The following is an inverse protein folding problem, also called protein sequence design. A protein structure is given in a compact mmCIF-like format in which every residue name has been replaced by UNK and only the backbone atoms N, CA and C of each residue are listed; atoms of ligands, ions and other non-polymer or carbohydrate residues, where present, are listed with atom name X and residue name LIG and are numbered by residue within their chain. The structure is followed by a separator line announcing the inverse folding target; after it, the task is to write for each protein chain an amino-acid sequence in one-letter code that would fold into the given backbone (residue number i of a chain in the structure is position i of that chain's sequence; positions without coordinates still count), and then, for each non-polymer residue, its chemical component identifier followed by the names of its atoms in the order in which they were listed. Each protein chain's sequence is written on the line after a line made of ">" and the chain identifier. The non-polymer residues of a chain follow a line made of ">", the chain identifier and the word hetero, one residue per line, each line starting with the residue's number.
data_IF_958811951054
#
_entry.id   IF_958811951054
#
_cell.length_a   1.000
_cell.length_b   1.000
_cell.length_c   1.000
_cell.angle_alpha   90.00
_cell.angle_beta   90.00
_cell.angle_gamma   90.00
#
_symmetry.space_group_name_H-M   'P 1'
#
loop_
_entity.id
_entity.type
_entity.pdbx_description
1 polymer ?
#
# COMPACT_ATOMS: atom_id res chain seq x y z
N UNK A 1 -4.40 -17.10 -3.87
CA UNK A 1 -5.21 -16.29 -2.77
C UNK A 1 -4.86 -15.11 -2.56
N UNK A 2 -5.35 -13.99 -2.91
CA UNK A 2 -5.56 -12.45 -2.01
C UNK A 2 -4.91 -12.39 -0.77
N UNK A 3 -3.81 -12.47 -0.24
CA UNK A 3 -3.13 -11.90 0.79
C UNK A 3 -4.07 -10.82 1.71
N UNK A 4 -5.04 -11.38 3.30
CA UNK A 4 -5.24 -10.64 3.73
C UNK A 4 -4.72 -9.51 3.98
N UNK A 5 -5.63 -7.97 3.51
CA UNK A 5 -5.20 -6.81 3.96
C UNK A 5 -4.78 -6.62 5.48
N UNK A 6 -3.76 -6.13 5.85
CA UNK A 6 -3.35 -5.69 7.13
C UNK A 6 -3.84 -4.16 7.55
N UNK A 7 -4.09 -3.63 8.58
CA UNK A 7 -4.96 -2.85 9.25
C UNK A 7 -3.67 -2.53 10.56
N UNK A 8 -2.74 -1.49 10.53
CA UNK A 8 -1.74 -1.10 11.68
C UNK A 8 -2.73 0.00 12.27
N UNK A 9 -3.24 -0.28 13.89
CA UNK A 9 -3.44 0.48 14.68
C UNK A 9 -2.77 0.98 15.14
N UNK A 10 -2.52 2.46 15.35
CA UNK A 10 -1.83 3.59 16.22
C UNK A 10 -2.47 4.16 17.28
N UNK A 11 -2.15 3.84 18.50
CA UNK A 11 -2.51 4.49 19.74
C UNK A 11 -1.87 4.56 20.95
N UNK A 12 -1.75 5.37 21.26
CA UNK A 12 -0.86 5.09 22.63
C UNK A 12 -2.22 4.56 24.17
N UNK A 13 -3.46 5.08 23.61
CA UNK A 13 -4.16 4.85 25.08
C UNK A 13 -4.43 2.87 24.47
N UNK A 14 -4.23 2.04 25.63
CA UNK A 14 -4.33 0.07 25.24
C UNK A 14 -5.95 0.14 24.84
N UNK A 15 -6.29 0.14 25.62
CA UNK A 15 -7.45 0.32 25.80
C UNK A 15 -8.77 0.23 24.56
N UNK A 16 -7.76 1.63 23.91
CA UNK A 16 -8.84 1.83 22.64
C UNK A 16 -8.00 1.15 21.61
N UNK A 17 -6.98 0.94 21.79
CA UNK A 17 -6.09 0.37 21.00
C UNK A 17 -6.72 -1.55 20.29
N UNK A 18 -6.86 -1.72 21.93
CA UNK A 18 -7.53 -3.33 21.72
C UNK A 18 -9.20 -3.46 21.01
N UNK A 19 -9.77 -2.06 21.67
CA UNK A 19 -11.08 -2.22 20.85
C UNK A 19 -11.31 -1.79 19.77
N UNK A 20 -10.01 -1.23 19.07
CA UNK A 20 -10.50 -1.20 17.42
C UNK A 20 -9.84 -2.22 16.78
N UNK A 21 -8.96 -2.55 17.40
CA UNK A 21 -7.90 -4.58 16.79
C UNK A 21 -9.29 -5.18 16.53
N UNK A 22 -9.97 -5.42 17.46
CA UNK A 22 -10.79 -6.34 17.76
C UNK A 22 -12.08 -6.05 17.11
N UNK A 23 -12.68 -4.77 16.92
CA UNK A 23 -13.81 -4.78 15.57
C UNK A 23 -13.42 -5.06 14.59
N UNK A 24 -12.45 -4.31 14.22
CA UNK A 24 -11.77 -4.77 12.62
C UNK A 24 -11.55 -6.35 12.30
N UNK A 25 -11.01 -6.76 13.67
CA UNK A 25 -10.45 -8.27 13.39
C UNK A 25 -12.03 -9.25 13.46
N UNK A 26 -12.96 -8.43 13.95
CA UNK A 26 -14.72 -9.18 14.06
C UNK A 26 -14.84 -9.28 12.34
N UNK A 27 -14.39 -8.09 11.60
CA UNK A 27 -14.86 -7.69 10.47
C UNK A 27 -14.02 -8.53 9.13
N UNK A 28 -12.98 -9.42 9.69
CA UNK A 28 -12.16 -10.38 8.84
C UNK A 28 -10.88 -9.45 8.54
N UNK A 29 -10.04 -8.41 8.95
CA UNK A 29 -8.65 -7.71 8.77
C UNK A 29 -7.75 -8.65 9.70
N UNK A 30 -6.91 -8.51 9.04
CA UNK A 30 -5.64 -8.86 9.94
C UNK A 30 -5.15 -7.75 10.43
N UNK A 31 -5.12 -7.48 11.85
CA UNK A 31 -4.96 -6.03 12.42
C UNK A 31 -3.23 -6.23 13.57
N UNK A 32 -2.61 -5.20 13.28
CA UNK A 32 -1.04 -4.64 13.68
C UNK A 32 -1.93 -3.93 14.63
N UNK A 33 -0.91 -3.51 16.10
CA UNK A 33 -1.11 -2.69 16.60
C UNK A 33 0.37 -2.15 17.13
N UNK A 34 0.31 -0.84 17.40
CA UNK A 34 1.19 -0.36 17.41
C UNK A 34 1.38 0.74 18.77
N UNK A 35 1.60 1.18 20.02
CA UNK A 35 1.70 1.68 20.93
C UNK A 35 2.34 3.54 20.76
N UNK A 36 2.95 4.06 19.91
CA UNK A 36 3.22 4.61 19.23
C UNK A 36 3.73 5.19 17.86
N UNK A 37 3.76 6.50 17.44
CA UNK A 37 3.75 6.45 16.09
C UNK A 37 5.16 5.94 15.77
N UNK A 38 6.38 6.24 16.65
CA UNK A 38 7.86 5.81 16.32
C UNK A 38 7.59 4.20 16.05
N UNK A 39 7.27 3.78 16.48
CA UNK A 39 6.90 1.99 16.86
C UNK A 39 6.53 1.69 15.11
N UNK A 40 5.69 2.22 14.91
CA UNK A 40 4.66 2.37 13.73
C UNK A 40 5.24 2.31 12.58
N UNK A 41 6.21 3.38 12.30
CA UNK A 41 7.06 3.83 11.53
C UNK A 41 8.40 2.88 10.96
N UNK A 42 8.24 2.08 11.99
CA UNK A 42 9.11 0.89 12.14
C UNK A 42 8.67 -0.44 11.88
N UNK A 43 7.65 -0.90 11.72
CA UNK A 43 6.67 -1.64 11.07
C UNK A 43 5.80 -1.37 9.63
N UNK A 44 5.48 -0.07 9.22
CA UNK A 44 5.07 0.26 8.43
C UNK A 44 6.42 0.92 7.59
N UNK A 45 6.57 0.17 6.10
CA UNK A 45 7.46 0.43 5.19
C UNK A 45 6.89 0.46 4.14
N UNK A 46 7.59 1.13 2.90
CA UNK A 46 7.33 1.17 1.76
C UNK A 46 6.64 0.20 1.12
N UNK A 47 5.55 0.20 0.76
CA UNK A 47 4.36 -1.31 -0.14
C UNK A 47 3.82 -1.97 1.11
N UNK A 48 3.51 -1.26 2.38
CA UNK A 48 2.89 -2.33 3.56
C UNK A 48 1.65 -2.45 2.68
N UNK A 49 1.99 -4.01 3.40
CA UNK A 49 0.18 -4.56 2.41
C UNK A 49 -1.15 -4.71 3.53
N UNK A 50 -1.14 -3.02 3.57
CA UNK A 50 -2.52 -2.69 4.10
C UNK A 50 -2.68 -1.14 4.18
N UNK A 51 -3.12 -0.74 5.06
CA UNK A 51 -3.80 0.73 5.78
C UNK A 51 -2.67 1.36 6.98
N UNK A 52 -3.27 2.44 7.63
CA UNK A 52 -3.01 2.78 9.01
C UNK A 52 -4.11 3.93 9.55
N UNK A 53 -4.55 2.81 10.75
CA UNK A 53 -5.65 3.98 11.49
C UNK A 53 -4.42 4.64 12.65
N UNK A 54 -4.80 6.02 13.14
CA UNK A 54 -3.88 6.29 13.96
C UNK A 54 -4.86 7.73 14.62
N UNK A 55 -5.09 7.56 15.95
CA UNK A 55 -4.87 8.78 16.75
C UNK A 55 -4.22 9.88 16.72
N UNK A 56 -4.69 11.18 16.77
CA UNK A 56 -4.02 12.36 16.31
C UNK A 56 -3.46 12.79 17.27
N UNK A 57 -3.85 12.58 18.96
CA UNK A 57 -3.04 12.97 19.80
C UNK A 57 -2.23 12.07 20.58
N UNK A 58 -0.97 11.79 20.40
CA UNK A 58 -0.11 10.91 21.49
C UNK A 58 0.79 11.73 21.35
N UNK A 59 1.65 10.97 22.76
CA UNK A 59 2.95 11.96 23.34
C UNK A 59 3.82 11.23 22.22
N UNK A 60 4.99 12.39 22.42
CA UNK A 60 6.12 12.11 21.69
C UNK A 60 5.76 12.71 20.19
N UNK A 61 5.65 11.95 19.23
CA UNK A 61 5.25 11.91 17.91
C UNK A 61 4.19 11.94 17.57
N UNK A 62 3.24 13.01 17.44
CA UNK A 62 1.56 13.03 17.52
C UNK A 62 1.32 12.38 15.79
N UNK A 63 0.25 12.28 15.87
CA UNK A 63 -0.21 11.88 14.70
C UNK A 63 -0.72 12.33 13.16
N UNK A 64 -0.43 13.25 13.13
CA UNK A 64 -0.27 14.47 12.19
C UNK A 64 1.24 14.68 11.69
N UNK A 65 1.97 14.46 12.64
CA UNK A 65 4.04 14.12 12.19
C UNK A 65 3.86 12.30 11.91
N UNK A 66 3.27 11.67 11.99
CA UNK A 66 3.46 10.44 11.53
C UNK A 66 2.38 10.23 10.43
N UNK A 67 1.52 11.25 9.83
CA UNK A 67 0.64 11.17 8.88
C UNK A 67 1.93 11.46 7.76
N UNK A 68 2.41 12.61 8.10
CA UNK A 68 3.08 13.23 7.16
C UNK A 68 4.66 12.63 6.45
N UNK A 69 4.95 11.68 7.74
CA UNK A 69 5.85 10.81 7.33
C UNK A 69 6.05 9.28 6.61
N UNK A 70 4.71 9.08 6.86
CA UNK A 70 4.21 8.16 6.33
C UNK A 70 3.69 8.04 4.69
N UNK A 71 3.41 9.29 4.50
CA UNK A 71 2.90 9.45 2.52
C UNK A 71 3.88 9.78 2.42
N UNK A 72 5.71 10.52 2.59
CA UNK A 72 6.84 10.48 2.76
C UNK A 72 7.65 9.19 2.06
N UNK A 73 7.07 8.28 2.47
CA UNK A 73 8.02 6.79 2.90
C UNK A 73 7.04 6.36 1.51
N UNK A 74 5.94 6.36 1.85
CA UNK A 74 4.80 5.89 0.53
C UNK A 74 3.47 6.54 -0.01
N UNK A 75 3.20 7.58 -0.70
CA UNK A 75 2.83 8.30 -0.71
C UNK A 75 0.81 7.49 -1.23
N UNK A 76 0.85 6.14 -1.79
CA UNK A 76 -0.13 5.64 -2.37
C UNK A 76 -1.00 4.95 -0.91
N UNK A 77 0.01 5.09 0.69
CA UNK A 77 -0.35 4.25 1.84
C UNK A 77 -1.56 5.14 2.28
N UNK A 78 -2.55 4.51 2.23
CA UNK A 78 -4.13 5.38 3.26
C UNK A 78 -3.84 4.92 4.55
N UNK A 79 -4.08 6.22 5.28
CA UNK A 79 -4.10 6.39 6.77
C UNK A 79 -5.51 7.36 6.78
N UNK A 80 -6.32 6.60 7.74
CA UNK A 80 -7.53 6.95 8.45
C UNK A 80 -6.92 7.89 10.01
N UNK A 81 -7.48 8.82 10.17
CA UNK A 81 -7.15 9.80 11.19
C UNK A 81 -8.52 9.48 12.16
N UNK A 82 -7.76 9.42 13.59
CA UNK A 82 -9.27 9.32 14.75
C UNK A 82 -8.93 10.94 15.59
N UNK A 83 -9.91 11.79 15.27
CA UNK A 83 -9.56 13.09 15.73
C UNK A 83 -10.84 12.90 17.16
N UNK A 84 -9.99 14.27 17.83
CA UNK A 84 -11.06 14.44 18.76
C UNK A 84 -12.74 15.03 18.64
N UNK A 85 -13.38 14.83 19.82
CA UNK A 85 -14.48 15.71 19.41
C UNK A 85 -14.63 17.26 18.95
N UNK A 86 -15.26 17.68 18.06
CA UNK A 86 -15.30 18.82 17.95
C UNK A 86 -13.59 19.36 16.99
N UNK A 87 -12.93 18.74 16.72
CA UNK A 87 -11.38 19.21 15.95
C UNK A 87 -11.76 18.99 14.93
N UNK A 88 -12.46 20.27 14.06
CA UNK A 88 -12.37 20.38 12.74
C UNK A 88 -11.37 20.61 11.93
N UNK A 89 -10.57 22.07 12.85
CA UNK A 89 -9.38 22.29 12.20
C UNK A 89 -8.10 20.74 12.15
N UNK A 90 -8.14 19.93 13.14
CA UNK A 90 -7.17 19.32 12.43
C UNK A 90 -7.91 18.13 11.68
N UNK A 91 -9.27 18.00 11.47
CA UNK A 91 -9.92 17.23 10.60
C UNK A 91 -9.43 17.64 9.13
N UNK A 92 -9.83 18.82 9.15
CA UNK A 92 -9.25 19.51 8.02
C UNK A 92 -7.76 19.57 7.12
N UNK A 93 -7.07 19.79 8.30
CA UNK A 93 -5.53 19.83 8.27
C UNK A 93 -4.82 18.50 7.52
N UNK A 94 -5.69 17.41 8.43
CA UNK A 94 -5.28 15.76 8.30
C UNK A 94 -5.69 15.38 6.98
N UNK A 95 -6.71 15.80 5.87
CA UNK A 95 -6.95 16.04 4.68
C UNK A 95 -6.24 16.48 3.74
N UNK A 96 -6.15 18.34 4.09
CA UNK A 96 -5.07 18.67 3.67
C UNK A 96 -3.80 17.77 3.38
N UNK A 97 -3.33 17.46 4.24
CA UNK A 97 -1.98 16.60 4.23
C UNK A 97 -1.93 15.33 3.13
N UNK A 98 -2.87 14.80 3.20
CA UNK A 98 -3.15 13.55 2.52
C UNK A 98 -4.03 12.47 3.61
N UNK A 99 -4.41 12.54 4.71
CA UNK A 99 -5.27 11.56 4.97
C UNK A 99 -6.24 11.13 3.86
N UNK A 100 -6.66 9.84 4.24
CA UNK A 100 -7.40 8.92 3.40
C UNK A 100 -9.23 9.38 3.99
N UNK A 101 -9.60 9.79 5.25
CA UNK A 101 -10.50 9.75 5.91
C UNK A 101 -10.06 10.11 7.30
N UNK A 102 -11.05 10.84 8.12
CA UNK A 102 -10.97 10.88 9.25
C UNK A 102 -11.93 10.32 10.00
N UNK A 103 -12.01 9.82 11.65
CA UNK A 103 -13.48 9.69 12.63
C UNK A 103 -13.05 10.69 13.30
N UNK A 104 -14.46 11.09 14.14
CA UNK A 104 -14.21 12.19 15.15
C UNK A 104 -14.77 10.95 16.06
N UNK A 105 -13.72 10.94 17.89
CA UNK A 105 -14.46 10.69 18.91
C UNK A 105 -15.77 11.01 19.30
N UNK A 106 -16.71 10.24 20.05
CA UNK A 106 -17.04 9.06 19.83
C UNK A 106 -17.41 8.86 18.15
N UNK A 107 -17.07 7.23 17.85
CA UNK A 107 -17.44 6.80 17.00
C UNK A 107 -18.24 5.78 16.96
N UNK A 108 -19.12 5.75 15.99
CA UNK A 108 -19.46 4.05 15.58
C UNK A 108 -18.51 3.42 14.47
N UNK A 109 -18.39 1.90 15.36
CA UNK A 109 -17.43 1.23 15.18
C UNK A 109 -18.09 0.13 13.48
N UNK A 110 -19.07 0.42 12.98
CA UNK A 110 -19.51 0.44 11.34
C UNK A 110 -19.27 1.32 10.66
N UNK A 111 -18.74 2.44 11.47
CA UNK A 111 -18.10 3.75 10.40
C UNK A 111 -16.95 3.62 10.02
N UNK A 112 -16.14 3.02 11.33
CA UNK A 112 -14.63 2.44 10.80
C UNK A 112 -14.45 1.45 10.06
N UNK A 113 -15.24 0.37 10.42
CA UNK A 113 -15.30 -0.54 9.67
C UNK A 113 -15.28 -0.57 8.12
N UNK A 114 -16.49 0.29 7.92
CA UNK A 114 -16.77 0.99 6.37
C UNK A 114 -15.74 1.95 5.93
N UNK A 115 -15.20 2.64 6.51
CA UNK A 115 -13.94 3.29 5.89
C UNK A 115 -12.82 2.79 5.86
N UNK A 116 -12.54 1.44 6.83
CA UNK A 116 -11.44 0.83 6.53
C UNK A 116 -11.66 -0.51 5.41
N UNK A 117 -12.93 -0.89 4.72
CA UNK A 117 -13.00 -1.42 4.05
C UNK A 117 -12.47 -0.86 2.33
N UNK A 118 -12.49 0.08 2.29
CA UNK A 118 -12.67 1.32 1.42
C UNK A 118 -11.74 1.90 0.90
N UNK A 119 -10.41 1.98 2.54
CA UNK A 119 -9.36 2.29 2.42
C UNK A 119 -8.12 1.22 1.72
N UNK A 120 -8.80 0.16 2.54
CA UNK A 120 -8.02 -1.50 1.82
C UNK A 120 -8.17 -2.07 0.52
N UNK A 121 -9.48 -1.31 -0.16
CA UNK A 121 -9.77 -1.59 -1.34
C UNK A 121 -8.99 -0.77 -2.09
N UNK A 122 -8.62 0.68 -1.91
CA UNK A 122 -7.85 1.67 -2.96
C UNK A 122 -6.61 1.22 -2.57
N UNK A 123 -5.79 0.68 -1.49
CA UNK A 123 -4.62 0.29 -1.21
C UNK A 123 -3.77 -0.91 -2.01
N UNK A 124 -5.10 -2.15 -1.99
CA UNK A 124 -5.43 -3.23 -3.13
C UNK A 124 -5.46 -2.92 -4.53
N UNK A 125 -5.49 -1.81 -5.00
CA UNK A 125 -5.59 -1.55 -6.65
C UNK A 125 -4.38 -0.74 -6.61
N UNK A 126 -3.60 0.28 -6.06
CA UNK A 126 -2.57 0.41 -5.37
C UNK A 126 -1.12 -0.19 -5.89
N UNK A 127 -1.19 -1.43 -5.11
CA UNK A 127 -0.35 -2.34 -5.39
C UNK A 127 -0.76 -3.15 -6.59
N UNK A 128 -1.45 -3.39 -6.42
CA UNK A 128 -1.87 -4.25 -8.07
C UNK A 128 -1.55 -3.46 -9.21
N UNK A 129 -1.69 -2.12 -9.06
CA UNK A 129 -1.51 -1.50 -10.18
C UNK A 129 0.46 -1.18 -10.13
N UNK A 130 0.85 -1.00 -8.93
CA UNK A 130 2.65 -1.45 -8.69
C UNK A 130 3.23 -2.75 -9.73
N UNK A 131 2.67 -3.77 -8.98
CA UNK A 131 2.94 -5.15 -9.13
C UNK A 131 2.99 -5.59 -11.43
N UNK A 132 1.49 -4.90 -11.19
CA UNK A 132 1.44 -5.03 -12.80
C UNK A 132 2.61 -3.96 -13.38
N UNK A 133 2.66 -2.74 -12.69
CA UNK A 133 3.82 -1.87 -13.63
C UNK A 133 5.38 -2.48 -13.99
N UNK A 134 5.69 -3.17 -12.72
CA UNK A 134 6.91 -3.68 -12.42
C UNK A 134 7.26 -4.87 -13.30
N UNK A 135 6.11 -5.89 -13.60
CA UNK A 135 5.94 -6.89 -14.54
C UNK A 135 6.23 -6.31 -15.89
N UNK A 136 5.62 -5.39 -16.05
CA UNK A 136 5.19 -4.82 -17.60
C UNK A 136 6.60 -4.25 -18.27
N UNK A 137 7.21 -3.42 -16.75
CA UNK A 137 8.83 -2.80 -16.76
C UNK A 137 9.60 -3.88 -16.96
N UNK A 138 10.03 -4.93 -16.21
CA UNK A 138 10.44 -6.09 -16.44
C UNK A 138 10.87 -7.22 -18.03
N UNK A 139 9.24 -7.35 -18.28
CA UNK A 139 8.58 -7.79 -19.37
C UNK A 139 9.41 -7.17 -20.62
N UNK A 140 9.35 -6.30 -20.32
CA UNK A 140 9.89 -4.91 -21.54
C UNK A 140 11.52 -4.99 -21.52
N UNK A 141 12.59 -5.07 -20.65
CA UNK A 141 13.51 -5.38 -20.31
C UNK A 141 14.14 -6.60 -21.09
N UNK A 142 13.01 -7.62 -20.81
CA UNK A 142 13.30 -9.38 -21.23
C UNK A 142 13.21 -8.73 -22.64
N UNK A 143 12.33 -8.11 -23.01
CA UNK A 143 12.33 -8.27 -24.62
C UNK A 143 13.37 -7.23 -25.68
N UNK A 144 13.54 -6.42 -24.86
CA UNK A 144 15.07 -4.91 -25.06
C UNK A 144 15.79 -6.32 -25.20
N UNK A 145 16.18 -7.01 -24.15
CA UNK A 145 17.61 -7.92 -23.75
C UNK A 145 17.39 -8.69 -25.14
N UNK A 146 16.25 -9.57 -25.44
CA UNK A 146 15.64 -10.48 -26.37
C UNK A 146 15.98 -10.00 -27.67
N UNK A 147 15.65 -8.93 -28.10
CA UNK A 147 15.70 -7.93 -29.65
C UNK A 147 17.19 -7.57 -29.43
N UNK A 148 17.82 -7.49 -28.11
CA UNK A 148 19.28 -6.90 -28.48
C UNK A 148 20.23 -8.21 -28.70
N UNK A 149 20.22 -9.39 -28.22
CA UNK A 149 20.68 -10.59 -28.89
C UNK A 149 20.28 -11.61 -30.10
N UNK A 150 19.09 -11.18 -30.35
CA UNK A 150 18.10 -11.50 -31.86
C UNK A 150 18.87 -11.19 -33.09
N UNK A 151 19.30 -10.18 -33.05
CA UNK A 151 20.04 -9.44 -34.11
C UNK A 151 20.72 -10.33 -35.10
N UNK A 152 21.73 -10.99 -33.81
CA UNK A 152 23.01 -12.02 -34.02
C UNK A 152 22.67 -13.33 -34.51
N UNK A 153 21.71 -13.78 -33.20
CA UNK A 153 20.54 -15.25 -33.88
C UNK A 153 19.60 -15.51 -34.74
N UNK A 154 19.22 -14.06 -34.89
CA UNK A 154 18.07 -14.14 -36.12
C UNK A 154 19.01 -14.11 -37.39
N UNK A 155 19.96 -13.01 -38.00
CA UNK A 155 20.81 -13.46 -38.68
C UNK A 155 21.63 -14.61 -39.01
N UNK A 156 21.73 -15.46 -38.05
CA UNK A 156 22.59 -17.01 -37.46
C UNK A 156 21.53 -17.72 -38.69
N UNK A 157 19.78 -17.94 -37.80
CA UNK A 157 18.84 -18.60 -38.09
C UNK A 157 18.88 -18.37 -39.97
N UNK A 158 18.36 -16.82 -39.92
CA UNK A 158 18.22 -17.15 -41.26
C UNK A 158 19.55 -17.26 -42.13
N UNK A 159 20.83 -17.31 -41.59
CA UNK A 159 21.89 -17.63 -42.65
C UNK A 159 21.37 -19.02 -42.99
N UNK A 160 21.56 -19.80 -41.87
CA UNK A 160 21.18 -21.76 -41.57
C UNK A 160 19.72 -21.84 -42.59
N UNK A 161 18.71 -21.04 -42.52
CA UNK A 161 17.67 -21.54 -43.90
C UNK A 161 17.67 -21.51 -44.59
N UNK A 162 18.72 -20.12 -44.80
CA UNK A 162 19.24 -19.72 -46.67
C UNK A 162 19.92 -20.91 -47.35
N UNK A 163 20.89 -21.66 -46.04
CA UNK A 163 21.73 -22.56 -46.59
C UNK A 163 20.51 -23.83 -46.82
N UNK A 164 19.92 -24.19 -46.10
CA UNK A 164 19.28 -25.33 -45.80
C UNK A 164 18.14 -25.43 -47.25
N UNK A 165 17.70 -24.12 -47.72
CA UNK A 165 16.90 -24.21 -48.49
C UNK A 165 17.48 -24.21 -50.17
N UNK A 166 18.95 -24.04 -50.24
CA UNK A 166 19.64 -24.66 -51.42
C UNK A 166 20.23 -26.02 -51.94
N UNK A 167 19.86 -27.13 -50.73
CA UNK A 167 19.88 -28.47 -50.54
C UNK A 167 19.01 -29.09 -50.94
N UNK A 168 17.84 -28.55 -50.99
CA UNK A 168 16.56 -29.35 -51.63
C UNK A 168 16.33 -29.16 -52.83
N UNK A 169 17.17 -27.94 -53.90
CA UNK A 169 16.77 -27.80 -55.02
C UNK A 169 17.68 -28.40 -55.96
N UNK A 170 18.28 -29.57 -55.79
CA UNK A 170 18.68 -30.40 -57.02
C UNK A 170 18.20 -31.63 -57.17
#
# INVERSE_FOLDING_TARGET
>A
MSKAMKIAIVDDEKDMRQSISQWLALSGFDTETFASAEDALKGVGSDYPGIVVSDVKMPGMDGMQLLKKLKGVDSGLPVIMITGHGDVPMAVEAMRVGAFDFLEKPFNPDRMTELAKKATQARRLTLDNRALRKELSDGSALIKKLIGMSIFQTAIILFYVSIGVKEDAT
#
